data_IF_562908181671
#
_entry.id   IF_562908181671
#
_cell.length_a   1.000
_cell.length_b   1.000
_cell.length_c   1.000
_cell.angle_alpha   90.00
_cell.angle_beta   90.00
_cell.angle_gamma   90.00
#
_symmetry.space_group_name_H-M   'P 1'
#
loop_
_entity.id
_entity.type
_entity.pdbx_description
1 polymer ?
#
# COMPACT_ATOMS: atom_id res chain seq x y z
N UNK A 1 -21.34 -15.91 6.16
CA UNK A 1 -20.62 -15.70 5.25
C UNK A 1 -19.25 -16.24 5.72
N UNK A 2 -18.12 -17.15 5.23
CA UNK A 2 -17.20 -17.52 5.60
C UNK A 2 -16.40 -16.46 5.93
N UNK A 3 -15.59 -16.74 7.09
CA UNK A 3 -14.31 -15.90 7.61
C UNK A 3 -13.29 -15.09 6.62
N UNK A 4 -13.16 -16.28 5.69
CA UNK A 4 -12.14 -15.66 4.28
C UNK A 4 -12.75 -14.80 3.19
N UNK A 5 -14.51 -15.51 3.26
CA UNK A 5 -14.77 -14.65 2.31
C UNK A 5 -15.22 -13.32 2.37
N UNK A 6 -15.33 -12.61 3.98
CA UNK A 6 -14.90 -11.52 4.80
C UNK A 6 -13.43 -11.26 4.76
N UNK A 7 -12.42 -11.52 4.55
CA UNK A 7 -10.92 -11.23 4.20
C UNK A 7 -10.87 -10.88 3.08
N UNK A 8 -11.68 -11.45 2.29
CA UNK A 8 -11.10 -11.17 0.47
C UNK A 8 -12.26 -9.60 0.22
N UNK A 9 -13.30 -9.96 0.63
CA UNK A 9 -13.94 -8.43 0.62
C UNK A 9 -13.22 -7.39 0.99
N UNK A 10 -12.71 -7.34 2.15
CA UNK A 10 -11.78 -6.26 2.69
C UNK A 10 -10.99 -5.85 1.92
N UNK A 11 -10.02 -6.89 1.66
CA UNK A 11 -9.03 -6.50 0.68
C UNK A 11 -9.44 -6.17 -0.85
N UNK A 12 -10.44 -6.46 -1.43
CA UNK A 12 -10.99 -5.87 -2.13
C UNK A 12 -11.84 -4.01 -2.21
N UNK A 13 -12.08 -4.03 -1.13
CA UNK A 13 -12.46 -2.83 -0.23
C UNK A 13 -11.04 -1.90 -0.34
N UNK A 14 -9.90 -2.62 -0.13
CA UNK A 14 -8.68 -1.94 0.33
C UNK A 14 -8.21 -1.58 -0.89
N UNK A 15 -7.78 -2.84 -2.00
CA UNK A 15 -7.39 -2.33 -3.49
C UNK A 15 -8.61 -0.81 -4.08
N UNK A 16 -9.83 -1.25 -3.79
CA UNK A 16 -10.66 -0.03 -4.25
C UNK A 16 -10.17 1.22 -3.84
N UNK A 17 -10.10 1.26 -2.68
CA UNK A 17 -9.87 2.35 -1.59
C UNK A 17 -8.38 3.53 -1.69
N UNK A 18 -7.75 2.03 -2.13
CA UNK A 18 -6.06 2.73 -3.00
C UNK A 18 -6.02 3.24 -4.32
N UNK A 19 -6.79 2.40 -5.13
CA UNK A 19 -7.06 2.95 -6.53
C UNK A 19 -7.63 4.04 -6.45
N UNK A 20 -8.88 4.58 -6.04
CA UNK A 20 -9.49 6.11 -5.86
C UNK A 20 -8.26 6.54 -5.56
N UNK A 21 -7.56 6.39 -4.04
CA UNK A 21 -6.75 7.90 -3.31
C UNK A 21 -5.71 7.80 -4.64
N UNK A 22 -5.03 6.88 -5.04
CA UNK A 22 -4.14 7.13 -6.33
C UNK A 22 -4.23 8.17 -7.78
N UNK A 23 -5.89 8.03 -7.84
CA UNK A 23 -6.35 8.83 -8.95
C UNK A 23 -6.51 10.02 -8.45
N UNK A 24 -7.13 10.46 -6.77
CA UNK A 24 -7.51 11.57 -6.62
C UNK A 24 -5.90 12.18 -6.40
N UNK A 25 -4.58 11.59 -6.23
CA UNK A 25 -3.85 12.49 -5.81
C UNK A 25 -2.88 12.55 -7.00
N UNK A 26 -3.21 11.70 -8.13
CA UNK A 26 -2.90 12.62 -9.67
C UNK A 26 -3.95 14.31 -10.26
N UNK A 27 -5.03 13.76 -9.43
CA UNK A 27 -5.72 14.73 -9.87
C UNK A 27 -5.40 16.02 -8.85
N UNK A 28 -4.72 15.90 -7.94
CA UNK A 28 -4.56 17.06 -6.95
C UNK A 28 -3.22 17.84 -7.50
N UNK A 29 -3.65 19.11 -8.19
CA UNK A 29 -2.07 20.46 -8.76
C UNK A 29 -1.35 20.33 -7.76
N UNK A 30 -1.46 19.81 -6.48
CA UNK A 30 -0.16 20.47 -5.97
C UNK A 30 0.72 19.37 -5.89
N UNK A 31 1.99 20.34 -5.65
CA UNK A 31 3.24 19.53 -5.38
C UNK A 31 2.95 18.29 -5.39
N UNK A 32 4.17 17.74 -6.05
CA UNK A 32 4.52 16.40 -5.21
C UNK A 32 5.32 16.45 -4.38
N UNK A 33 5.27 16.87 -3.24
CA UNK A 33 5.85 17.20 -2.07
C UNK A 33 5.28 16.09 -0.79
N UNK A 34 6.50 16.17 -0.38
CA UNK A 34 6.27 15.26 1.22
C UNK A 34 4.90 15.65 2.09
N UNK A 35 5.13 16.54 2.51
CA UNK A 35 3.26 17.39 2.63
C UNK A 35 2.58 16.51 2.60
N UNK A 36 1.95 16.21 1.97
CA UNK A 36 0.43 14.99 1.39
C UNK A 36 0.95 14.16 1.99
N UNK A 37 1.86 13.44 2.49
CA UNK A 37 2.02 12.27 3.09
C UNK A 37 1.96 12.20 4.64
N UNK A 38 3.17 13.38 5.05
CA UNK A 38 2.44 13.46 6.82
C UNK A 38 1.03 13.62 7.04
N UNK A 39 0.54 14.79 6.18
CA UNK A 39 -0.99 14.89 6.28
C UNK A 39 -1.70 13.34 6.20
N UNK A 40 -1.64 12.89 5.29
CA UNK A 40 -2.26 11.92 4.69
C UNK A 40 -1.99 10.80 6.23
N UNK A 41 -0.69 10.47 6.60
CA UNK A 41 -0.37 9.61 7.93
C UNK A 41 -1.55 10.36 9.26
N UNK A 42 -1.48 11.77 9.29
CA UNK A 42 -2.13 12.08 10.42
C UNK A 42 -3.73 11.85 10.06
N UNK A 43 -4.21 11.81 9.21
CA UNK A 43 -6.08 11.32 8.91
C UNK A 43 -6.02 10.07 8.84
N UNK A 44 -5.09 8.91 8.59
CA UNK A 44 -4.98 8.03 8.79
C UNK A 44 -4.86 7.52 10.39
N UNK A 45 -4.32 8.38 11.10
CA UNK A 45 -4.04 7.84 12.88
C UNK A 45 -5.58 8.71 13.28
N UNK A 46 -6.37 9.17 12.79
CA UNK A 46 -7.63 10.18 13.50
C UNK A 46 -8.89 9.32 13.00
N UNK A 47 -9.01 8.36 12.02
CA UNK A 47 -9.80 7.52 11.26
C UNK A 47 -9.56 5.94 12.37
N UNK A 48 -8.46 5.93 12.45
CA UNK A 48 -7.73 4.32 12.64
C UNK A 48 -8.57 4.72 14.54
N UNK A 49 -8.39 6.04 14.68
CA UNK A 49 -8.73 6.27 16.67
C UNK A 49 -10.24 6.01 16.29
N UNK A 50 -11.19 6.79 15.80
CA UNK A 50 -12.13 6.49 15.51
C UNK A 50 -12.65 5.16 15.54
N UNK A 51 -12.07 4.45 14.43
CA UNK A 51 -12.57 2.82 14.36
C UNK A 51 -12.39 2.04 14.98
N UNK A 52 -11.28 2.33 16.17
CA UNK A 52 -10.73 1.57 16.97
C UNK A 52 -11.60 1.87 18.25
N UNK A 53 -12.31 2.95 19.03
CA UNK A 53 -12.71 3.39 19.79
C UNK A 53 -14.18 2.96 19.54
N UNK A 54 -14.65 3.38 18.43
CA UNK A 54 -15.83 2.62 18.13
C UNK A 54 -16.25 1.36 18.22
N UNK A 55 -15.06 0.37 17.40
CA UNK A 55 -15.70 -0.91 17.21
C UNK A 55 -14.70 -2.02 18.00
N UNK A 56 -13.78 -1.58 18.46
CA UNK A 56 -12.39 -2.14 19.02
C UNK A 56 -12.22 -2.34 20.10
N UNK A 57 -12.53 -0.93 20.74
CA UNK A 57 -11.84 -0.15 22.45
C UNK A 57 -13.01 -0.96 23.15
N UNK A 58 -13.98 -1.25 23.15
CA UNK A 58 -14.80 -2.21 24.27
C UNK A 58 -14.54 -3.96 24.32
N UNK A 59 -13.70 -3.95 23.13
CA UNK A 59 -13.22 -5.99 23.68
C UNK A 59 -11.62 -5.92 24.01
N UNK A 60 -11.21 -4.46 24.29
CA UNK A 60 -9.93 -4.60 23.75
C UNK A 60 -9.14 -4.54 25.82
N UNK A 61 -9.14 -5.00 26.41
CA UNK A 61 -8.28 -5.39 27.56
C UNK A 61 -7.00 -4.94 27.69
N UNK A 62 -7.16 -3.82 28.21
CA UNK A 62 -5.18 -3.45 28.60
C UNK A 62 -4.59 -3.87 29.16
N UNK A 63 -4.39 -5.50 29.28
CA UNK A 63 -3.24 -5.91 29.91
C UNK A 63 -1.99 -5.28 29.53
N UNK A 64 -1.12 -4.99 30.59
CA UNK A 64 0.26 -4.36 29.89
C UNK A 64 1.38 -5.61 30.54
N UNK A 65 1.12 -6.44 29.65
CA UNK A 65 1.64 -8.12 30.05
C UNK A 65 2.94 -7.77 28.73
N UNK A 66 3.50 -8.84 28.31
CA UNK A 66 4.77 -9.63 27.31
C UNK A 66 3.80 -9.52 26.42
N UNK A 67 3.19 -10.41 26.10
CA UNK A 67 2.59 -10.34 25.04
C UNK A 67 1.80 -8.94 24.21
N UNK A 68 1.27 -7.99 24.88
CA UNK A 68 0.52 -6.60 25.15
C UNK A 68 2.30 -5.65 24.19
N UNK A 69 2.93 -5.51 24.81
CA UNK A 69 4.04 -5.06 24.46
C UNK A 69 4.64 -5.52 23.55
N UNK A 70 4.81 -6.76 22.93
CA UNK A 70 4.79 -7.49 21.74
C UNK A 70 4.50 -7.21 20.27
N UNK A 71 2.93 -7.27 20.59
CA UNK A 71 2.01 -6.15 19.65
C UNK A 71 2.25 -5.20 19.06
N UNK A 72 2.16 -4.25 20.21
CA UNK A 72 2.38 -2.86 20.11
C UNK A 72 4.19 -2.57 19.14
N UNK A 73 4.82 -3.29 20.06
CA UNK A 73 6.30 -3.60 19.18
C UNK A 73 6.19 -3.87 17.87
N UNK A 74 5.47 -4.77 16.94
CA UNK A 74 5.52 -5.32 16.01
C UNK A 74 4.55 -4.38 14.91
N UNK A 75 3.26 -3.62 15.55
CA UNK A 75 2.58 -2.71 14.87
C UNK A 75 3.75 -1.40 14.87
N UNK A 76 4.42 -1.50 15.71
CA UNK A 76 4.98 0.09 15.47
C UNK A 76 6.63 -0.07 14.30
N UNK A 77 7.07 -1.52 14.47
CA UNK A 77 8.03 -1.60 13.62
C UNK A 77 7.21 -1.92 11.95
N UNK A 78 6.00 -2.09 11.68
CA UNK A 78 5.66 -1.98 10.98
C UNK A 78 4.85 -0.81 10.35
N UNK A 79 4.90 0.53 11.31
CA UNK A 79 4.96 1.70 11.13
C UNK A 79 6.38 2.08 10.71
N UNK A 80 7.50 2.08 11.25
CA UNK A 80 8.10 2.68 10.83
C UNK A 80 9.05 1.87 9.59
N UNK A 81 8.59 1.09 8.67
CA UNK A 81 8.69 0.28 8.07
C UNK A 81 8.17 0.40 6.88
N UNK A 82 7.29 0.84 6.85
CA UNK A 82 5.81 1.17 5.70
C UNK A 82 6.28 3.03 5.17
N UNK A 83 6.15 3.35 6.64
CA UNK A 83 5.66 5.30 6.91
C UNK A 83 6.83 5.70 6.20
N UNK A 84 7.98 5.24 6.84
CA UNK A 84 9.72 5.80 7.12
C UNK A 84 10.17 5.36 5.81
N UNK A 85 10.66 4.13 6.06
CA UNK A 85 11.70 3.12 5.04
C UNK A 85 11.32 3.33 3.45
N UNK A 86 10.15 2.52 3.80
CA UNK A 86 9.43 2.53 2.36
C UNK A 86 8.99 3.47 1.38
N UNK A 87 8.60 4.60 2.24
CA UNK A 87 8.21 5.97 1.56
C UNK A 87 9.36 6.17 1.18
N UNK A 88 10.24 6.56 1.56
CA UNK A 88 12.05 7.38 1.85
C UNK A 88 12.52 6.91 0.33
N UNK A 89 12.37 5.41 0.68
CA UNK A 89 13.28 4.64 -0.78
C UNK A 89 12.43 5.13 -2.21
N UNK A 90 10.58 4.68 -1.81
CA UNK A 90 10.09 5.45 -2.93
C UNK A 90 9.89 6.64 -3.37
N UNK A 91 10.37 7.71 -2.98
CA UNK A 91 10.48 8.99 -2.98
C UNK A 91 11.57 9.21 -3.96
N UNK A 92 12.91 8.42 -3.25
CA UNK A 92 13.93 8.50 -3.95
C UNK A 92 14.19 8.02 -5.18
N UNK A 93 13.34 6.58 -5.61
CA UNK A 93 13.20 5.75 -6.14
C UNK A 93 12.28 6.68 -7.80
N UNK A 94 11.81 7.55 -7.20
CA UNK A 94 10.87 8.31 -7.79
C UNK A 94 11.22 9.57 -8.46
N UNK A 95 12.50 10.33 -7.69
CA UNK A 95 13.23 11.19 -7.96
C UNK A 95 14.27 10.77 -8.95
N UNK A 96 14.88 9.56 -9.13
CA UNK A 96 15.45 8.56 -9.93
C UNK A 96 15.59 8.57 -11.30
N UNK A 97 14.24 7.50 -11.35
CA UNK A 97 13.67 7.11 -12.11
C UNK A 97 12.45 7.48 -13.01
N UNK A 98 11.96 8.53 -12.42
CA UNK A 98 10.78 9.29 -12.55
C UNK A 98 9.26 8.19 -12.05
N UNK A 99 8.12 8.67 -12.24
CA UNK A 99 6.96 7.98 -11.85
C UNK A 99 6.55 6.80 -12.10
N UNK A 100 6.42 6.95 -13.80
CA UNK A 100 6.05 5.75 -14.12
C UNK A 100 7.04 4.27 -13.79
N UNK A 101 8.67 4.82 -14.14
CA UNK A 101 9.45 3.70 -13.98
C UNK A 101 9.46 3.08 -12.55
N UNK A 102 9.69 4.04 -11.58
CA UNK A 102 9.43 3.54 -10.16
C UNK A 102 8.31 2.73 -9.66
N UNK A 103 6.71 3.43 -10.59
CA UNK A 103 5.72 2.62 -9.61
C UNK A 103 5.82 1.16 -10.72
N UNK A 104 6.27 1.23 -11.80
CA UNK A 104 6.33 -0.07 -11.96
C UNK A 104 7.42 -0.89 -11.00
N UNK A 105 8.37 -0.58 -10.88
CA UNK A 105 9.02 -1.80 -9.35
C UNK A 105 8.18 -1.97 -8.14
N UNK A 106 7.70 -0.62 -8.05
CA UNK A 106 6.60 -1.11 -6.73
C UNK A 106 5.55 -1.74 -6.99
N UNK A 107 5.19 -2.06 -8.49
CA UNK A 107 4.33 -3.34 -8.73
C UNK A 107 4.84 -4.76 -7.79
N UNK A 108 6.13 -4.88 -8.33
CA UNK A 108 6.64 -6.13 -7.46
C UNK A 108 6.59 -6.53 -5.58
N UNK A 109 5.84 -5.55 -5.24
CA UNK A 109 5.44 -5.57 -3.49
C UNK A 109 4.78 -6.40 -3.80
N UNK A 110 3.53 -6.87 -4.30
CA UNK A 110 2.65 -8.40 -3.77
C UNK A 110 3.77 -10.01 -3.88
N UNK A 111 4.62 -9.84 -4.73
CA UNK A 111 5.39 -10.91 -4.88
C UNK A 111 6.47 -11.05 -3.84
N UNK A 112 7.08 -9.90 -3.34
CA UNK A 112 7.84 -10.17 -2.49
C UNK A 112 7.25 -10.03 -1.01
N UNK A 113 6.18 -9.75 -0.59
CA UNK A 113 5.49 -9.60 0.50
C UNK A 113 4.60 -11.19 0.61
N UNK A 114 4.29 -11.72 -0.72
CA UNK A 114 3.98 -12.92 -0.58
C UNK A 114 5.34 -14.38 -0.63
N UNK A 115 6.68 -13.97 -0.87
CA UNK A 115 7.45 -14.40 -0.95
C UNK A 115 7.72 -14.70 0.40
N UNK A 116 7.91 -13.09 1.38
CA UNK A 116 8.37 -13.19 2.54
C UNK A 116 6.91 -13.77 3.78
N UNK A 117 6.16 -14.08 3.11
CA UNK A 117 5.00 -14.41 3.68
C UNK A 117 5.39 -16.42 3.96
N UNK A 118 5.44 -16.74 2.86
CA UNK A 118 5.81 -17.84 2.63
C UNK A 118 7.12 -18.48 3.22
N UNK A 119 7.86 -17.54 3.32
CA UNK A 119 9.26 -17.99 4.13
C UNK A 119 9.23 -17.70 6.03
N UNK A 120 8.59 -16.84 6.21
CA UNK A 120 8.37 -16.13 7.45
C UNK A 120 7.46 -16.51 8.55
N UNK A 121 6.29 -16.90 7.60
CA UNK A 121 4.91 -16.76 8.45
C UNK A 121 4.37 -18.51 8.03
N UNK A 122 5.13 -19.03 7.42
CA UNK A 122 4.87 -20.09 6.71
C UNK A 122 3.42 -20.80 6.29
N UNK A 123 3.11 -19.31 5.55
CA UNK A 123 2.09 -19.28 5.00
C UNK A 123 2.18 -20.57 3.28
N UNK A 124 1.39 -21.19 3.76
CA UNK A 124 1.14 -22.28 2.45
C UNK A 124 1.01 -22.12 1.18
N UNK A 125 1.37 -22.22 0.32
CA UNK A 125 0.99 -21.91 -1.61
C UNK A 125 0.53 -23.01 -2.22
N UNK A 126 -0.80 -22.91 -2.27
CA UNK A 126 -1.74 -23.61 -3.43
C UNK A 126 -0.70 -23.81 -4.93
N UNK A 127 -1.21 -25.07 -5.15
CA UNK A 127 -0.85 -25.48 -6.99
C UNK A 127 -1.39 -24.22 -7.65
N UNK A 128 -2.83 -24.45 -7.51
CA UNK A 128 -3.74 -23.12 -8.21
C UNK A 128 -3.61 -21.61 -7.47
N UNK A 129 -3.01 -21.71 -6.78
CA UNK A 129 -2.58 -20.29 -5.92
C UNK A 129 -1.33 -19.75 -6.48
N UNK A 130 -0.15 -20.77 -6.54
CA UNK A 130 1.05 -20.48 -7.20
C UNK A 130 0.81 -20.23 -9.11
N UNK A 131 -0.31 -20.81 -10.02
CA UNK A 131 -0.62 -20.82 -11.02
C UNK A 131 -1.20 -19.27 -11.42
N UNK A 132 -2.32 -18.80 -10.36
CA UNK A 132 -2.95 -17.65 -10.18
C UNK A 132 -1.79 -16.11 -10.31
N UNK A 133 -0.53 -16.50 -8.98
CA UNK A 133 0.30 -15.80 -8.86
C UNK A 133 0.97 -15.31 -9.72
N UNK A 134 1.25 -16.79 -10.90
CA UNK A 134 2.19 -16.40 -12.38
C UNK A 134 1.27 -15.81 -13.76
N UNK A 135 -0.09 -16.13 -13.64
CA UNK A 135 -1.36 -15.75 -14.36
C UNK A 135 -1.11 -13.67 -13.95
N UNK A 136 -0.63 -13.67 -12.75
CA UNK A 136 -1.16 -12.27 -12.10
C UNK A 136 0.57 -11.34 -12.67
N UNK A 137 1.97 -11.87 -12.27
CA UNK A 137 2.89 -11.47 -12.59
C UNK A 137 2.26 -11.13 -14.33
N UNK A 138 2.06 -12.19 -14.95
CA UNK A 138 2.22 -12.08 -16.47
C UNK A 138 1.09 -10.60 -16.60
N UNK A 139 0.02 -10.41 -16.44
CA UNK A 139 -0.75 -9.31 -16.28
C UNK A 139 -0.04 -8.11 -15.70
N UNK A 140 0.91 -8.07 -14.85
CA UNK A 140 1.88 -6.89 -14.58
C UNK A 140 3.04 -7.00 -15.35
N UNK A 141 3.12 -7.77 -15.82
CA UNK A 141 4.37 -7.64 -16.95
C UNK A 141 3.46 -7.06 -18.43
N UNK A 142 1.99 -7.22 -18.86
CA UNK A 142 1.79 -6.88 -19.51
C UNK A 142 1.35 -5.31 -19.53
N UNK A 143 1.10 -4.76 -18.75
CA UNK A 143 1.22 -3.53 -18.33
C UNK A 143 2.13 -2.73 -17.74
N UNK A 144 3.25 -3.12 -17.34
CA UNK A 144 4.58 -2.65 -17.58
C UNK A 144 5.36 -2.27 -18.70
N UNK A 145 5.01 -3.49 -19.79
CA UNK A 145 5.43 -3.20 -21.41
C UNK A 145 4.30 -1.72 -22.11
N UNK A 146 3.52 -2.07 -21.41
CA UNK A 146 2.87 -0.38 -22.54
C UNK A 146 2.80 0.67 -21.54
N UNK A 147 2.94 0.94 -20.05
CA UNK A 147 3.48 1.82 -19.30
C UNK A 147 5.34 2.19 -20.16
N UNK A 148 6.32 1.33 -20.56
CA UNK A 148 7.74 1.67 -21.08
C UNK A 148 7.39 2.16 -22.21
N UNK A 149 6.59 1.43 -23.08
CA UNK A 149 6.43 1.63 -24.64
C UNK A 149 5.58 2.97 -24.82
N UNK A 150 4.81 3.76 -24.11
CA UNK A 150 4.42 5.32 -23.57
C UNK A 150 5.35 6.14 -23.58
N UNK A 151 6.43 5.41 -22.61
CA UNK A 151 7.70 6.63 -22.10
C UNK A 151 8.56 6.65 -23.26
N UNK A 152 9.19 5.49 -23.98
CA UNK A 152 10.19 5.75 -25.30
C UNK A 152 9.74 6.71 -25.96
N UNK A 153 8.91 7.78 -26.09
CA UNK A 153 8.76 9.45 -27.08
C UNK A 153 9.50 10.18 -26.57
N UNK A 154 10.12 9.75 -25.40
CA UNK A 154 10.52 11.41 -24.27
C UNK A 154 12.22 11.36 -24.00
N UNK A 155 12.49 10.42 -23.86
CA UNK A 155 13.97 10.19 -23.30
C UNK A 155 14.91 9.42 -23.31
N UNK A 156 15.96 9.54 -23.70
CA UNK A 156 17.21 9.50 -24.57
C UNK A 156 18.18 8.52 -23.97
N UNK A 157 18.10 8.82 -22.84
CA UNK A 157 18.91 7.95 -21.97
C UNK A 157 18.43 6.98 -20.84
N UNK A 158 18.70 5.86 -20.76
CA UNK A 158 18.28 4.84 -19.64
C UNK A 158 18.77 5.50 -18.52
N UNK A 159 18.27 5.40 -17.33
CA UNK A 159 18.15 5.69 -16.14
C UNK A 159 19.80 4.43 -15.96
N UNK A 160 20.65 4.14 -14.80
CA UNK A 160 21.61 3.84 -14.23
C UNK A 160 20.53 2.61 -13.55
N UNK A 161 20.89 1.19 -13.66
CA UNK A 161 20.20 0.08 -13.14
C UNK A 161 20.60 0.06 -11.88
N UNK A 162 21.52 0.58 -10.94
CA UNK A 162 21.28 1.33 -9.46
C UNK A 162 20.22 1.65 -9.30
N UNK A 163 20.09 3.06 -10.25
CA UNK A 163 18.59 3.58 -9.17
C UNK A 163 17.20 2.76 -9.16
N UNK A 164 17.47 1.51 -9.73
CA UNK A 164 15.98 1.18 -9.49
C UNK A 164 16.15 -0.09 -7.97
N UNK A 165 17.44 -0.03 -7.88
CA UNK A 165 17.58 -0.72 -6.44
C UNK A 165 16.37 -0.08 -5.22
N UNK A 166 16.49 1.16 -5.11
CA UNK A 166 15.31 2.25 -4.27
C UNK A 166 14.22 1.88 -4.29
N UNK A 167 13.92 1.55 -5.79
CA UNK A 167 12.47 0.94 -5.62
C UNK A 167 12.19 -0.62 -5.01
N UNK A 168 12.92 -1.45 -5.08
CA UNK A 168 13.07 -2.95 -4.98
C UNK A 168 13.30 -2.72 -3.46
N UNK A 169 13.84 -2.09 -2.78
CA UNK A 169 14.20 -1.68 -1.13
C UNK A 169 13.07 -1.21 -0.40
N UNK A 170 12.55 -0.39 -1.43
CA UNK A 170 10.80 0.21 -1.26
C UNK A 170 9.81 -0.57 -0.91
N UNK A 171 9.87 -1.66 -1.88
CA UNK A 171 8.83 -3.01 -2.45
C UNK A 171 9.09 -4.11 -1.13
N UNK A 172 10.67 -4.52 -0.67
CA UNK A 172 10.74 -5.06 0.20
C UNK A 172 10.63 -4.50 1.46
N UNK A 173 10.68 -2.92 2.13
CA UNK A 173 10.47 -2.37 3.06
C UNK A 173 8.72 -2.80 3.44
N UNK A 174 7.93 -2.30 2.51
CA UNK A 174 6.52 -2.87 2.64
C UNK A 174 6.14 -4.32 2.67
N UNK A 175 6.60 -5.02 2.59
CA UNK A 175 6.63 -6.46 2.45
C UNK A 175 6.74 -6.69 3.75
N UNK A 176 8.25 -6.78 4.30
CA UNK A 176 8.54 -7.07 5.74
C UNK A 176 7.34 -5.48 6.69
N UNK A 177 6.92 -4.58 6.18
CA UNK A 177 6.13 -4.70 6.88
C UNK A 177 4.75 -5.26 7.44
N UNK A 178 4.14 -5.75 5.75
CA UNK A 178 2.98 -6.94 6.07
C UNK A 178 3.40 -7.97 6.69
N UNK A 179 4.49 -8.31 7.19
CA UNK A 179 4.46 -9.36 7.81
C UNK A 179 4.88 -9.41 9.64
N UNK A 180 5.02 -8.09 9.87
CA UNK A 180 5.16 -7.63 10.80
C UNK A 180 3.63 -7.03 11.63
N UNK A 181 2.80 -6.69 10.45
CA UNK A 181 1.41 -6.45 10.69
C UNK A 181 0.74 -7.75 11.18
N UNK A 182 1.10 -9.05 10.36
CA UNK A 182 0.36 -10.14 10.77
C UNK A 182 0.81 -10.67 12.46
N UNK A 183 2.53 -10.58 12.70
CA UNK A 183 3.00 -10.97 13.71
C UNK A 183 1.97 -9.98 14.94
N UNK A 184 1.20 -8.51 14.94
CA UNK A 184 0.84 -8.13 15.14
C UNK A 184 -0.33 -8.15 15.71
N UNK A 185 -0.90 -8.79 14.58
CA UNK A 185 -2.40 -9.22 14.76
C UNK A 185 -2.68 -10.46 15.37
N UNK A 186 -1.70 -11.68 16.37
CA UNK A 186 -1.40 -12.58 16.15
C UNK A 186 -1.26 -12.36 18.00
N UNK A 187 -0.43 -10.89 18.15
CA UNK A 187 -0.78 -10.97 19.52
C UNK A 187 -1.94 -9.92 19.91
N UNK A 188 -2.28 -8.99 19.27
CA UNK A 188 -3.32 -8.14 19.21
C UNK A 188 -4.27 -8.00 18.04
N UNK A 189 -5.34 -9.23 18.11
CA UNK A 189 -6.36 -8.83 16.82
C UNK A 189 -7.53 -7.83 17.09
N UNK A 190 -6.33 -6.56 17.05
CA UNK A 190 -7.09 -5.81 16.71
C UNK A 190 -6.85 -4.38 15.61
N UNK A 191 -7.13 -4.59 14.92
CA UNK A 191 -6.74 -3.82 13.04
C UNK A 191 -6.88 -2.69 13.39
N UNK A 192 -7.55 -1.82 13.42
CA UNK A 192 -8.04 -0.49 13.89
C UNK A 192 -6.68 -0.03 14.89
N UNK A 193 -6.57 -0.73 16.30
CA UNK A 193 -5.74 -0.43 17.07
C UNK A 193 -3.93 -0.26 16.41
N UNK A 194 -4.32 -1.55 15.52
CA UNK A 194 -2.79 -2.10 14.77
C UNK A 194 -2.13 -0.75 14.01
N UNK A 195 -3.16 -0.22 13.33
CA UNK A 195 -3.11 0.52 12.49
C UNK A 195 -2.57 2.05 12.77
N UNK A 196 -3.55 2.57 14.03
CA UNK A 196 -3.15 3.53 14.79
C UNK A 196 -1.76 3.55 15.30
N UNK A 197 -1.06 2.20 15.92
CA UNK A 197 0.00 2.40 16.42
C UNK A 197 0.67 2.95 15.53
N UNK A 198 0.86 2.10 14.07
CA UNK A 198 1.45 1.80 12.75
C UNK A 198 1.56 3.99 12.42
N UNK A 199 0.44 4.49 12.46
CA UNK A 199 0.45 5.79 12.11
C UNK A 199 1.17 6.64 12.97
N UNK A 200 0.84 6.61 14.52
CA UNK A 200 1.44 7.48 15.30
C UNK A 200 3.11 7.07 15.27
N UNK A 201 3.13 6.05 15.07
CA UNK A 201 5.07 5.72 15.31
C UNK A 201 5.41 6.15 14.07
N UNK A 202 4.99 6.14 13.03
CA UNK A 202 5.54 7.26 11.88
C UNK A 202 5.68 8.28 11.91
N UNK A 203 4.20 8.90 12.44
CA UNK A 203 4.21 10.53 12.84
C UNK A 203 5.27 10.84 13.82
N UNK A 204 5.41 10.31 14.94
CA UNK A 204 6.53 10.32 15.76
C UNK A 204 8.07 10.01 15.02
N UNK A 205 8.31 8.92 14.18
CA UNK A 205 9.36 9.07 13.41
C UNK A 205 9.63 10.81 12.33
N UNK A 206 8.43 10.94 11.66
CA UNK A 206 8.88 11.86 10.82
C UNK A 206 8.95 13.27 11.80
N UNK A 207 8.70 13.28 13.28
CA UNK A 207 8.74 14.48 14.34
C UNK A 207 10.29 14.28 14.41
N UNK A 208 10.69 13.56 15.08
CA UNK A 208 12.05 13.49 15.24
C UNK A 208 13.12 13.56 14.20
N UNK A 209 12.50 13.05 12.60
CA UNK A 209 13.83 13.05 11.59
C UNK A 209 13.49 14.89 11.00
N UNK A 210 12.70 15.45 11.80
CA UNK A 210 12.30 16.46 11.12
C UNK A 210 13.14 17.68 12.29
N UNK A 211 13.58 17.27 13.80
CA UNK A 211 14.67 17.49 14.35
C UNK A 211 15.93 17.88 14.07
N UNK A 212 16.38 16.83 13.30
CA UNK A 212 17.69 16.55 12.31
C UNK A 212 17.73 16.97 11.39
N UNK A 213 17.12 17.11 10.23
CA UNK A 213 16.67 17.50 8.70
C UNK A 213 15.47 18.67 8.67
N UNK A 214 16.78 20.07 8.30
CA UNK A 214 15.72 21.01 7.76
C UNK A 214 14.53 21.10 6.68
N UNK A 215 14.79 20.39 5.86
CA UNK A 215 14.36 19.71 4.68
C UNK A 215 12.58 19.17 5.13
N UNK A 216 12.78 18.47 6.33
CA UNK A 216 11.60 17.72 6.97
C UNK A 216 10.98 18.46 7.72
N UNK A 217 11.42 19.57 8.36
CA UNK A 217 11.06 19.97 9.32
C UNK A 217 9.93 21.45 8.66
N UNK A 218 11.14 21.91 7.91
CA UNK A 218 9.28 22.80 6.30
C UNK A 218 8.27 22.23 5.92
N UNK A 219 8.22 20.45 5.93
CA UNK A 219 6.95 19.62 5.79
C UNK A 219 6.19 19.30 6.82
N UNK A 220 7.17 19.43 8.19
CA UNK A 220 6.14 19.44 9.11
C UNK A 220 5.28 20.75 9.09
N UNK A 221 5.56 21.82 9.69
CA UNK A 221 5.19 23.25 9.34
C UNK A 221 4.56 24.03 8.58
N UNK A 222 4.34 23.40 7.75
CA UNK A 222 3.20 23.16 6.64
C UNK A 222 2.40 22.46 6.05
N UNK A 223 1.94 21.58 7.09
CA UNK A 223 1.36 19.93 6.62
C UNK A 223 -0.22 20.63 6.44
N UNK A 224 -0.93 21.63 7.03
CA UNK A 224 -2.21 22.20 6.62
C UNK A 224 -2.04 23.39 5.52
N UNK A 225 -0.93 23.41 5.00
CA UNK A 225 -0.77 24.78 3.79
C UNK A 225 -0.91 24.37 2.59
N UNK A 226 -1.48 25.00 1.38
CA UNK A 226 -1.85 24.26 -0.19
C UNK A 226 -2.91 23.00 -0.39
N UNK A 227 -3.75 22.75 1.24
CA UNK A 227 -4.22 21.25 0.77
C UNK A 227 -5.57 21.71 -0.04
N UNK A 228 -5.84 21.00 -1.28
CA UNK A 228 -6.91 21.01 -2.00
C UNK A 228 -7.99 19.79 -1.58
N UNK A 229 -9.03 19.67 -2.19
CA UNK A 229 -10.02 19.06 -1.89
C UNK A 229 -9.79 17.82 -2.05
N UNK A 230 -9.03 17.21 -3.40
CA UNK A 230 -8.37 16.15 -4.02
C UNK A 230 -7.72 15.49 -2.87
N UNK A 231 -6.59 16.25 -2.45
CA UNK A 231 -5.75 15.65 -1.35
C UNK A 231 -5.98 15.23 -0.08
N UNK A 232 -7.29 15.95 0.68
CA UNK A 232 -7.83 15.38 1.48
C UNK A 232 -8.85 14.14 1.34
N UNK A 233 -9.48 14.55 0.14
CA UNK A 233 -9.85 13.07 -0.34
C UNK A 233 -9.12 11.42 -0.46
N UNK A 234 -8.19 11.90 -1.08
CA UNK A 234 -7.13 11.08 -1.13
C UNK A 234 -6.43 10.65 0.05
N UNK A 235 -6.48 11.10 0.94
CA UNK A 235 -6.08 11.14 2.49
C UNK A 235 -6.92 10.34 3.34
N UNK A 236 -8.79 10.72 2.91
CA UNK A 236 -9.44 9.24 3.62
C UNK A 236 -9.20 7.86 2.89
N UNK A 237 -9.46 8.19 1.75
CA UNK A 237 -9.23 7.23 0.82
C UNK A 237 -8.27 6.27 0.95
N UNK A 238 -6.73 6.83 1.49
CA UNK A 238 -5.71 5.79 1.78
C UNK A 238 -5.60 5.16 3.35
N UNK A 239 -6.19 5.96 4.05
CA UNK A 239 -6.71 5.72 5.34
C UNK A 239 -7.78 4.92 5.58
N UNK A 240 -8.63 4.59 4.93
CA UNK A 240 -9.55 3.61 4.75
C UNK A 240 -9.25 2.20 4.21
N UNK A 241 -8.57 2.43 2.81
CA UNK A 241 -7.67 1.32 2.06
C UNK A 241 -6.83 0.56 3.26
N UNK A 242 -6.03 1.76 3.99
CA UNK A 242 -5.07 1.13 5.01
C UNK A 242 -5.86 0.08 6.14
N UNK A 243 -6.75 0.35 6.38
CA UNK A 243 -7.75 -0.17 7.48
C UNK A 243 -8.65 -1.32 7.18
N UNK A 244 -8.83 -1.21 5.81
CA UNK A 244 -9.44 -2.81 4.99
C UNK A 244 -8.36 -3.41 4.98
N UNK A 245 -7.35 -2.68 5.04
CA UNK A 245 -5.89 -4.13 4.55
C UNK A 245 -5.59 -4.72 5.51
N UNK A 246 -5.43 -3.51 7.09
CA UNK A 246 -5.30 -4.24 8.45
C UNK A 246 -6.42 -5.67 8.54
N UNK A 247 -7.41 -4.55 8.52
CA UNK A 247 -8.84 -5.70 8.95
C UNK A 247 -8.86 -7.49 7.72
N UNK A 248 -8.45 -6.93 7.08
CA UNK A 248 -8.36 -8.12 6.01
C UNK A 248 -7.49 -9.58 6.15
N UNK A 249 -6.32 -8.81 6.70
CA UNK A 249 -5.11 -10.13 7.61
C UNK A 249 -5.46 -10.52 8.29
N UNK A 250 -6.62 -10.22 9.45
CA UNK A 250 -7.08 -10.79 10.08
C UNK A 250 -7.58 -12.30 9.77
N UNK A 251 -8.65 -12.25 8.87
CA UNK A 251 -9.28 -13.22 8.22
C UNK A 251 -8.97 -13.98 7.38
N UNK A 252 -7.69 -13.70 6.80
CA UNK A 252 -7.21 -14.09 5.29
C UNK A 252 -5.49 -14.19 5.61
N UNK A 253 -4.89 -14.68 4.65
CA UNK A 253 -3.13 -15.00 4.80
C UNK A 253 -3.03 -13.80 3.78
N UNK A 254 -1.67 -13.47 4.41
CA UNK A 254 -0.84 -12.36 3.57
C UNK A 254 -1.04 -12.28 2.64
N UNK A 255 -0.52 -13.66 1.59
CA UNK A 255 -0.79 -14.14 0.36
C UNK A 255 -1.57 -13.26 -0.43
N UNK A 256 -2.84 -13.88 -0.06
CA UNK A 256 -4.23 -13.44 -0.61
C UNK A 256 -4.64 -12.23 -0.32
N UNK A 257 -4.65 -11.15 0.43
CA UNK A 257 -4.47 -9.92 0.54
C UNK A 257 -3.95 -9.18 -0.24
N UNK A 258 -2.23 -9.31 -0.33
CA UNK A 258 -1.74 -8.32 -0.83
C UNK A 258 -1.92 -8.94 -2.47
N UNK A 259 -2.39 -10.20 -2.82
CA UNK A 259 -2.95 -10.22 -4.08
C UNK A 259 -3.86 -9.59 -4.97
N UNK A 260 -5.04 -9.77 -3.75
CA UNK A 260 -6.15 -9.08 -4.27
C UNK A 260 -5.88 -7.33 -4.03
N UNK A 261 -5.58 -7.02 -3.33
CA UNK A 261 -5.06 -5.67 -2.76
C UNK A 261 -4.09 -4.83 -4.03
N UNK A 262 -3.46 -6.03 -5.09
CA UNK A 262 -2.55 -5.37 -6.08
C UNK A 262 -3.64 -5.15 -7.40
N UNK A 263 -5.02 -5.49 -7.03
CA UNK A 263 -5.52 -5.13 -8.33
C UNK A 263 -6.23 -3.20 -7.92
N UNK A 264 -5.58 -2.75 -6.84
CA UNK A 264 -6.05 -1.46 -7.01
C UNK A 264 -5.39 -0.63 -8.47
N UNK A 265 -4.40 -1.20 -9.19
CA UNK A 265 -3.49 -0.99 -10.40
C UNK A 265 -4.38 -0.53 -11.55
N UNK A 266 -5.61 -2.03 -11.96
CA UNK A 266 -6.34 -2.04 -12.99
C UNK A 266 -7.28 -1.30 -12.64
N UNK A 267 -7.99 -1.09 -11.32
CA UNK A 267 -9.17 -0.34 -10.52
C UNK A 267 -8.74 0.81 -11.11
N UNK A 268 -7.37 1.94 -10.76
CA UNK A 268 -7.19 2.93 -10.97
C UNK A 268 -7.04 3.28 -12.56
N UNK A 269 -6.72 2.64 -13.08
CA UNK A 269 -6.56 2.74 -14.34
C UNK A 269 -8.37 2.66 -15.53
N UNK A 270 -9.05 2.64 -15.04
CA UNK A 270 -10.75 2.41 -14.92
C UNK A 270 -11.22 3.45 -14.45
N UNK A 271 -10.68 3.88 -13.28
CA UNK A 271 -11.59 4.89 -12.30
C UNK A 271 -11.21 6.55 -13.48
N UNK A 272 -9.56 5.94 -13.63
CA UNK A 272 -8.56 8.00 -14.28
C UNK A 272 -9.30 7.86 -15.34
N UNK A 273 -10.24 6.90 -16.44
CA UNK A 273 -10.71 7.06 -17.61
C UNK A 273 -12.58 7.12 -17.54
N UNK A 274 -13.00 6.30 -16.93
CA UNK A 274 -14.18 6.32 -16.84
C UNK A 274 -14.50 7.85 -15.78
N UNK A 275 -13.94 7.82 -14.81
CA UNK A 275 -14.58 8.57 -14.10
C UNK A 275 -14.37 10.18 -13.66
N UNK A 276 -12.94 10.30 -13.72
CA UNK A 276 -12.17 11.12 -13.99
C UNK A 276 -11.76 11.71 -15.18
N UNK A 277 -11.68 11.09 -16.21
CA UNK A 277 -11.55 11.54 -17.86
C UNK A 277 -10.18 12.01 -18.02
N UNK A 278 -9.22 11.63 -17.48
CA UNK A 278 -7.88 11.95 -17.67
C UNK A 278 -7.19 11.54 -19.06
N UNK A 279 -7.67 10.19 -19.32
CA UNK A 279 -7.29 9.09 -20.31
C UNK A 279 -8.30 9.18 -21.49
N UNK A 280 -8.46 9.81 -22.97
CA UNK A 280 -9.82 8.97 -23.82
C UNK A 280 -9.39 7.82 -23.65
N UNK A 281 -9.22 6.92 -23.86
CA UNK A 281 -9.59 5.30 -24.04
C UNK A 281 -8.69 4.21 -23.15
N UNK A 282 -9.33 3.29 -22.85
CA UNK A 282 -8.08 2.20 -22.42
C UNK A 282 -7.58 1.46 -23.36
N UNK A 283 -6.52 1.05 -22.79
CA UNK A 283 -5.76 0.31 -24.24
C UNK A 283 -6.26 -1.51 -24.34
N UNK A 284 -5.93 -1.96 -25.45
CA UNK A 284 -6.38 -3.26 -25.51
C UNK A 284 -5.47 -4.44 -24.49
N UNK A 285 -3.86 -3.51 -24.48
CA UNK A 285 -3.44 -4.15 -23.54
C UNK A 285 -3.52 -4.00 -22.00
N UNK A 286 -4.32 -2.90 -21.87
CA UNK A 286 -4.97 -3.08 -20.49
C UNK A 286 -6.15 -3.40 -20.06
N UNK A 287 -6.94 -3.99 -20.83
CA UNK A 287 -7.96 -4.80 -21.14
C UNK A 287 -7.54 -5.97 -20.68
N UNK A 288 -6.54 -6.21 -21.83
CA UNK A 288 -6.35 -8.15 -21.71
C UNK A 288 -5.89 -8.33 -20.04
N UNK A 289 -4.55 -7.02 -19.73
CA UNK A 289 -4.07 -7.58 -18.25
C UNK A 289 -5.22 -7.35 -17.22
N UNK A 290 -5.71 -6.92 -17.57
CA UNK A 290 -6.79 -6.59 -16.63
C UNK A 290 -7.83 -7.72 -16.40
N UNK A 291 -7.93 -8.66 -17.15
CA UNK A 291 -9.02 -9.72 -17.16
C UNK A 291 -7.84 -10.94 -17.01
N UNK A 292 -6.69 -10.80 -17.22
CA UNK A 292 -5.28 -12.29 -16.72
C UNK A 292 -4.99 -11.54 -15.14
N UNK A 293 -5.57 -10.57 -14.97
CA UNK A 293 -5.00 -10.08 -12.97
C UNK A 293 -6.53 -10.81 -12.17
N UNK A 294 -7.68 -10.23 -12.73
CA UNK A 294 -8.63 -10.82 -12.24
C UNK A 294 -8.24 -12.19 -12.21
N UNK A 295 -8.34 -12.98 -12.97
CA UNK A 295 -8.20 -14.33 -13.31
C UNK A 295 -7.18 -15.08 -12.25
N UNK A 296 -5.94 -14.17 -12.49
CA UNK A 296 -4.90 -14.17 -11.30
C UNK A 296 -5.48 -14.60 -9.89
N UNK A 297 -6.32 -13.58 -9.46
CA UNK A 297 -6.42 -13.04 -8.46
C UNK A 297 -7.83 -14.48 -8.07
N UNK A 298 -8.79 -14.64 -8.49
CA UNK A 298 -10.02 -16.05 -8.72
C UNK A 298 -9.14 -17.45 -8.52
N UNK A 299 -7.72 -17.88 -9.30
CA UNK A 299 -7.44 -18.54 -8.98
C UNK A 299 -6.79 -18.30 -7.49
N UNK A 300 -6.12 -17.81 -7.46
CA UNK A 300 -5.59 -17.42 -5.49
C UNK A 300 -6.60 -17.61 -5.11
N UNK A 301 -7.44 -17.17 -4.87
CA UNK A 301 -8.86 -16.79 -3.57
C UNK A 301 -9.55 -18.30 -3.69
N UNK A 302 -9.33 -19.42 -4.50
CA UNK A 302 -10.04 -20.53 -4.64
C UNK A 302 -8.62 -21.74 -4.41
N UNK A 303 -7.80 -21.34 -4.47
CA UNK A 303 -6.97 -22.54 -4.78
C UNK A 303 -5.99 -22.17 -2.87
#
# INVERSE_FOLDING_TARGET
MSEALLGQGLALASAFSFAFANVLIARSSGRRDSRGVVFSVLVTAVFATVIWLVLESHDMQVVANATWWKGVGFYALAGVLSMVVGRSFLYTSVRRLGVVRSSTVKRMNPFFSSVLAFLILDEMITTLGAAGMAVLLFAFLLMMRESAKNQRAGDDTPPPVWDYSFGVLSALAYGCAYIFRKFGIFELPYPAFGTLVSALTGLATFLLAGLFAKSLRGQLTGIFSDLDRWMIMASIAVSLGQIFFFAAIVYETVIVVVMIASLEIFIASYLSIFVFRFDRHVSQSTIFASIFAFAGVILITFG
#
